data_IF_798453692705
#
_entry.id   IF_798453692705
#
_cell.length_a   1.000
_cell.length_b   1.000
_cell.length_c   1.000
_cell.angle_alpha   90.00
_cell.angle_beta   90.00
_cell.angle_gamma   90.00
#
_symmetry.space_group_name_H-M   'P 1'
#
loop_
_entity.id
_entity.type
_entity.pdbx_description
1 polymer ?
#
# COMPACT_ATOMS: atom_id res chain seq x y z
N UNK A 1 16.06 5.71 -18.70
CA UNK A 1 16.08 4.65 -18.70
C UNK A 1 14.72 4.05 -17.39
N UNK A 2 14.90 2.70 -17.86
CA UNK A 2 13.59 2.39 -17.17
C UNK A 2 13.26 2.69 -15.42
N UNK A 3 12.33 3.39 -15.06
CA UNK A 3 12.07 3.54 -13.32
C UNK A 3 11.20 2.36 -13.18
N UNK A 4 12.31 1.60 -12.34
CA UNK A 4 11.69 0.02 -12.22
C UNK A 4 11.01 0.02 -11.07
N UNK A 5 10.76 1.17 -10.83
CA UNK A 5 9.69 1.37 -9.48
C UNK A 5 9.75 -0.12 -7.86
N UNK A 6 11.30 -0.43 -8.16
CA UNK A 6 11.41 -0.99 -7.22
C UNK A 6 12.56 -0.66 -6.08
N UNK A 7 11.99 -0.82 -4.95
CA UNK A 7 13.14 0.28 -3.79
C UNK A 7 13.11 1.14 -3.95
N UNK A 8 12.28 2.12 -4.75
CA UNK A 8 12.85 4.01 -4.61
C UNK A 8 12.76 4.59 -3.51
N UNK A 9 13.52 5.41 -2.83
CA UNK A 9 12.65 6.64 -2.27
C UNK A 9 12.46 7.75 -2.56
N UNK A 10 11.38 8.25 -2.71
CA UNK A 10 10.72 9.71 -3.41
C UNK A 10 10.54 10.70 -2.02
N UNK A 11 10.48 11.89 -2.25
CA UNK A 11 10.58 12.66 -1.35
C UNK A 11 9.31 13.62 -2.21
N UNK A 12 8.44 13.81 -1.50
CA UNK A 12 7.34 14.92 -1.79
C UNK A 12 7.36 15.91 -1.23
N UNK A 13 6.60 16.94 -1.50
CA UNK A 13 6.38 18.35 -0.66
C UNK A 13 5.67 17.71 0.86
N UNK A 14 4.85 16.60 0.97
CA UNK A 14 4.32 16.50 1.87
C UNK A 14 4.61 15.21 2.57
N UNK A 15 5.60 14.20 2.33
CA UNK A 15 5.63 13.16 2.30
C UNK A 15 7.12 12.14 1.94
N UNK A 16 7.30 11.15 2.58
CA UNK A 16 8.38 10.44 2.09
C UNK A 16 7.53 9.21 1.38
N UNK A 17 7.85 9.05 0.29
CA UNK A 17 7.15 7.65 -0.37
C UNK A 17 8.37 6.44 -0.55
N UNK A 18 8.26 5.33 -0.28
CA UNK A 18 8.83 4.21 -0.53
C UNK A 18 8.08 3.47 -1.73
N UNK A 19 9.00 3.58 -2.91
CA UNK A 19 7.65 2.63 -4.09
C UNK A 19 8.45 1.22 -4.29
N UNK A 20 7.86 0.53 -4.46
CA UNK A 20 7.66 -1.27 -4.64
C UNK A 20 6.67 -1.60 -4.97
N UNK A 21 6.18 -0.98 -6.19
CA UNK A 21 5.02 -1.52 -7.02
C UNK A 21 4.85 -1.64 -8.24
N UNK A 22 6.41 -2.30 -8.43
CA UNK A 22 6.57 -2.99 -10.13
C UNK A 22 5.94 -4.62 -9.66
N UNK A 23 5.85 -5.56 -8.16
CA UNK A 23 5.65 -6.71 -8.43
C UNK A 23 4.93 -7.22 -6.68
N UNK A 24 4.46 -7.72 -6.84
CA UNK A 24 3.66 -8.38 -4.79
C UNK A 24 2.86 -9.11 -5.36
N UNK A 25 3.70 -10.02 -4.40
CA UNK A 25 3.20 -11.35 -3.43
C UNK A 25 3.09 -11.48 -2.31
N UNK A 26 3.08 -12.57 -1.69
CA UNK A 26 2.50 -12.29 -0.04
C UNK A 26 4.00 -12.54 0.90
N UNK A 27 4.94 -13.17 0.50
CA UNK A 27 6.46 -12.61 0.71
C UNK A 27 6.92 -11.59 0.67
N UNK A 28 6.79 -11.36 -0.13
CA UNK A 28 7.73 -9.57 -0.32
C UNK A 28 6.87 -8.81 0.20
N UNK A 29 5.25 -8.57 0.14
CA UNK A 29 4.57 -8.02 0.67
C UNK A 29 4.95 -7.62 2.11
N UNK A 30 4.83 -9.36 2.89
CA UNK A 30 5.20 -9.07 4.77
C UNK A 30 6.26 -8.52 4.80
N UNK A 31 7.51 -9.21 3.92
CA UNK A 31 8.74 -7.81 4.42
C UNK A 31 8.57 -6.58 4.23
N UNK A 32 8.25 -6.09 3.25
CA UNK A 32 7.85 -4.64 3.38
C UNK A 32 7.15 -3.87 3.93
N UNK A 33 6.00 -4.43 4.30
CA UNK A 33 5.37 -4.16 5.84
C UNK A 33 6.26 -4.54 7.11
N UNK A 34 6.60 -5.67 7.33
CA UNK A 34 8.10 -5.68 8.27
C UNK A 34 8.83 -4.38 8.82
N UNK A 35 9.31 -4.07 7.65
CA UNK A 35 10.50 -3.23 7.63
C UNK A 35 10.06 -1.50 7.85
N UNK A 36 8.80 -1.59 7.16
CA UNK A 36 7.79 -0.32 7.09
C UNK A 36 8.08 -0.15 8.99
N UNK A 37 7.44 -0.88 9.48
CA UNK A 37 6.95 -1.38 11.03
C UNK A 37 8.44 -1.21 11.91
N UNK A 38 9.63 -1.68 11.71
CA UNK A 38 10.25 -1.30 11.87
C UNK A 38 11.24 -0.52 12.21
N UNK A 39 11.17 0.59 10.95
CA UNK A 39 11.81 1.78 10.52
C UNK A 39 11.75 2.91 12.26
N UNK A 40 12.79 3.56 12.30
CA UNK A 40 13.04 4.47 13.21
C UNK A 40 12.62 5.95 13.17
N UNK A 41 10.80 5.53 12.79
CA UNK A 41 10.02 6.74 13.15
C UNK A 41 8.70 6.33 13.94
N UNK A 42 8.51 7.50 14.30
CA UNK A 42 6.71 7.14 15.06
C UNK A 42 6.27 6.37 14.51
N UNK A 43 5.21 5.83 14.95
CA UNK A 43 4.20 4.63 14.47
C UNK A 43 3.21 5.59 13.54
N UNK A 44 2.71 7.18 13.93
CA UNK A 44 2.07 8.08 13.38
C UNK A 44 2.55 8.10 12.23
N UNK A 45 3.87 8.13 11.98
CA UNK A 45 4.38 8.50 11.10
C UNK A 45 4.26 7.36 9.77
N UNK A 46 4.49 6.46 10.12
CA UNK A 46 4.06 4.85 8.84
C UNK A 46 3.03 4.49 8.69
N UNK A 47 2.44 4.85 7.24
CA UNK A 47 1.59 4.39 6.69
C UNK A 47 1.92 3.40 5.41
N UNK A 48 0.92 3.05 5.03
CA UNK A 48 0.94 1.96 4.18
C UNK A 48 -0.27 2.18 2.62
N UNK A 49 0.11 1.95 1.44
CA UNK A 49 -1.04 1.65 0.75
C UNK A 49 -0.54 0.55 0.03
N UNK A 50 -1.49 -0.16 0.38
CA UNK A 50 -1.55 -1.56 -0.48
C UNK A 50 -2.38 -2.11 -1.68
N UNK A 51 -1.91 -2.35 -3.06
CA UNK A 51 -2.29 -2.97 -4.34
C UNK A 51 -2.47 -4.62 -4.36
N UNK A 52 -3.53 -4.79 -4.74
CA UNK A 52 -3.52 -6.56 -5.52
C UNK A 52 -2.87 -6.77 -5.52
N UNK A 53 -2.54 -8.39 -5.16
CA UNK A 53 -1.58 -9.03 -5.92
C UNK A 53 -2.34 -10.05 -6.83
N UNK A 54 -1.77 -9.70 -7.96
CA UNK A 54 -2.71 -10.41 -9.18
C UNK A 54 -2.32 -11.88 -9.71
N UNK A 55 -1.54 -12.66 -9.29
CA UNK A 55 -1.07 -13.45 -9.66
C UNK A 55 -1.04 -14.60 -8.24
N UNK A 56 -1.99 -14.63 -7.25
CA UNK A 56 -2.68 -15.08 -6.39
C UNK A 56 -3.64 -16.86 -7.17
N UNK A 57 -4.03 -16.23 -8.13
CA UNK A 57 -5.54 -17.24 -8.50
C UNK A 57 -6.54 -18.03 -7.14
N UNK A 58 -6.74 -18.81 -6.81
CA UNK A 58 -7.64 -19.51 -6.69
C UNK A 58 -7.19 -18.78 -4.70
N UNK A 59 -6.34 -18.75 -4.28
CA UNK A 59 -5.74 -18.32 -3.07
C UNK A 59 -5.96 -16.79 -2.70
N UNK A 60 -6.43 -16.17 -3.80
CA UNK A 60 -6.31 -14.58 -3.39
C UNK A 60 -7.17 -13.86 -2.53
N UNK A 61 -8.43 -14.47 -2.03
CA UNK A 61 -9.18 -13.67 -1.14
C UNK A 61 -8.69 -14.00 0.00
N UNK A 62 -8.40 -15.23 0.21
CA UNK A 62 -7.64 -15.68 1.67
C UNK A 62 -6.28 -14.99 1.74
N UNK A 63 -5.14 -14.81 1.10
CA UNK A 63 -4.21 -13.86 0.99
C UNK A 63 -3.90 -12.72 1.13
N UNK A 64 -5.46 -12.05 0.58
CA UNK A 64 -5.56 -10.39 0.89
C UNK A 64 -6.01 -10.08 2.27
N UNK A 65 -6.53 -10.80 2.75
CA UNK A 65 -7.25 -11.06 4.17
C UNK A 65 -6.13 -11.42 4.90
N UNK A 66 -5.13 -12.18 4.47
CA UNK A 66 -4.08 -12.73 5.69
C UNK A 66 -3.12 -11.25 5.65
N UNK A 67 -2.86 -10.68 4.14
CA UNK A 67 -1.80 -9.64 4.64
C UNK A 67 -2.92 -7.96 5.66
N UNK A 68 -4.25 -8.14 5.21
CA UNK A 68 -4.86 -7.11 6.85
C UNK A 68 -4.59 -7.53 7.85
N UNK A 69 -4.92 -8.57 8.07
CA UNK A 69 -4.72 -9.31 9.95
C UNK A 69 -2.60 -8.88 9.62
N UNK A 70 -2.01 -9.03 9.35
CA UNK A 70 -0.67 -8.97 9.51
C UNK A 70 -0.06 -7.34 9.84
N UNK A 71 -1.09 -6.50 8.46
CA UNK A 71 -1.12 -4.81 9.35
C UNK A 71 -1.71 -4.22 10.44
N UNK A 72 -2.65 -5.54 11.07
CA UNK A 72 -3.17 -5.21 12.42
C UNK A 72 -2.38 -5.61 13.42
N UNK A 73 -1.96 -6.37 13.27
CA UNK A 73 -0.76 -7.45 14.30
C UNK A 73 0.15 -6.58 13.97
N UNK A 74 1.04 -5.81 13.25
CA UNK A 74 2.23 -4.77 13.41
C UNK A 74 1.49 -3.47 13.97
N UNK A 75 0.53 -3.26 13.85
CA UNK A 75 -0.12 -2.04 13.95
C UNK A 75 -0.27 -0.85 13.15
N UNK A 76 -0.12 -1.15 12.11
CA UNK A 76 0.16 -0.37 11.00
C UNK A 76 -1.01 0.31 10.46
N UNK A 77 -0.81 1.70 10.38
CA UNK A 77 -1.91 2.20 9.51
C UNK A 77 -2.04 2.96 7.85
N UNK A 78 -3.16 2.65 7.04
CA UNK A 78 -3.23 2.33 5.71
C UNK A 78 -4.13 2.26 4.93
N UNK A 79 -3.98 1.88 3.73
CA UNK A 79 -5.34 2.00 2.98
C UNK A 79 -5.12 0.84 1.98
N UNK A 80 -5.85 0.17 1.52
CA UNK A 80 -5.92 -1.14 0.80
C UNK A 80 -7.04 -0.80 -0.57
N UNK A 81 -6.43 -1.37 -1.74
CA UNK A 81 -6.46 -0.91 -2.91
C UNK A 81 -6.87 -1.91 -4.27
N UNK A 82 -8.17 -2.36 -4.91
CA UNK A 82 -7.90 -3.36 -5.54
C UNK A 82 -9.25 -4.05 -5.48
N UNK A 83 -9.78 -4.92 -6.31
CA UNK A 83 -11.00 -5.68 -5.94
C UNK A 83 -10.94 -6.69 -4.93
N UNK A 84 -9.92 -7.43 -4.86
CA UNK A 84 -9.67 -8.64 -3.85
C UNK A 84 -9.63 -8.08 -2.58
N UNK A 85 -8.42 -7.23 -2.50
CA UNK A 85 -8.94 -5.95 -0.74
C UNK A 85 -10.16 -5.68 -0.82
N UNK A 86 -10.69 -4.93 -1.58
CA UNK A 86 -12.21 -4.30 -1.88
C UNK A 86 -13.19 -5.73 -1.31
N UNK A 87 -13.07 -6.60 -1.85
CA UNK A 87 -14.32 -7.64 -1.86
C UNK A 87 -14.05 -8.67 0.07
N UNK A 88 -12.71 -8.35 0.14
CA UNK A 88 -12.60 -8.56 1.71
C UNK A 88 -12.72 -7.94 2.61
N UNK A 89 -12.43 -6.36 2.71
CA UNK A 89 -13.12 -5.15 3.34
C UNK A 89 -12.09 -5.72 4.82
N UNK A 90 -12.36 -4.23 5.46
CA UNK A 90 -12.08 -4.53 6.83
C UNK A 90 -12.38 -3.07 7.30
N UNK A 91 -12.87 -3.23 8.52
CA UNK A 91 -13.33 -2.18 9.66
C UNK A 91 -12.51 -1.20 10.28
N UNK A 92 -11.18 -1.79 10.15
CA UNK A 92 -9.88 -1.05 10.67
C UNK A 92 -9.49 -0.16 9.17
N UNK A 93 -9.41 -0.66 8.22
CA UNK A 93 -9.32 0.24 6.88
C UNK A 93 -10.10 0.76 6.04
N UNK A 94 -9.70 1.54 5.38
CA UNK A 94 -10.00 2.22 3.85
C UNK A 94 -9.56 1.28 3.24
N UNK A 95 -11.01 0.43 2.21
CA UNK A 95 -10.59 -0.13 0.86
C UNK A 95 -11.50 0.42 -0.07
N UNK A 96 -10.35 0.29 -1.29
CA UNK A 96 -11.16 1.60 -2.09
C UNK A 96 -10.83 0.35 -3.75
N UNK A 97 -11.95 0.21 -4.64
CA UNK A 97 -11.98 -1.02 -5.33
C UNK A 97 -10.64 -0.64 -6.45
N UNK A 98 -10.38 0.66 -7.18
CA UNK A 98 -8.94 0.66 -8.35
C UNK A 98 -8.78 1.70 -7.44
N UNK A 99 -7.50 2.05 -8.20
CA UNK A 99 -6.33 3.14 -8.18
C UNK A 99 -7.04 4.76 -8.41
N UNK A 100 -8.43 5.17 -9.28
CA UNK A 100 -9.14 6.14 -9.81
C UNK A 100 -10.24 6.17 -8.58
N UNK A 101 -10.78 5.58 -7.98
CA UNK A 101 -11.54 6.19 -6.86
C UNK A 101 -11.19 6.29 -5.64
N UNK A 102 -9.69 5.53 -5.62
CA UNK A 102 -8.48 6.10 -3.90
C UNK A 102 -7.96 7.36 -5.14
N UNK A 103 -8.06 7.61 -6.21
CA UNK A 103 -7.53 9.35 -6.23
C UNK A 103 -8.70 10.09 -6.27
N UNK A 104 -9.70 10.18 -6.34
CA UNK A 104 -11.20 11.05 -5.85
C UNK A 104 -10.98 11.41 -4.73
N UNK A 105 -10.72 10.70 -3.86
CA UNK A 105 -10.54 11.13 -2.55
C UNK A 105 -9.40 11.18 -1.82
N UNK A 106 -8.05 10.86 -2.41
CA UNK A 106 -6.87 10.91 -1.61
C UNK A 106 -6.58 12.46 -1.12
N UNK A 107 -7.13 13.93 -1.64
CA UNK A 107 -6.55 14.59 -1.52
C UNK A 107 -7.34 15.27 0.20
N UNK A 108 -8.07 14.84 0.03
CA UNK A 108 -9.46 14.46 1.53
C UNK A 108 -8.92 13.80 2.23
N UNK A 109 -8.04 12.75 2.01
CA UNK A 109 -7.58 12.19 3.10
C UNK A 109 -6.40 13.13 4.43
N UNK A 110 -6.29 13.99 3.67
CA UNK A 110 -4.69 14.78 4.67
C UNK A 110 -3.92 13.98 4.70
N UNK A 111 -3.74 13.19 3.97
CA UNK A 111 -2.15 12.77 4.39
C UNK A 111 -0.70 13.30 4.55
N UNK A 112 -0.07 13.68 5.52
CA UNK A 112 1.01 14.41 5.12
C UNK A 112 1.68 14.08 6.57
N UNK A 113 3.34 14.53 6.13
CA UNK A 113 3.68 14.03 7.40
C UNK A 113 4.16 12.54 7.45
N UNK A 114 4.14 12.02 6.35
CA UNK A 114 4.24 10.50 6.12
C UNK A 114 5.53 9.87 6.06
N UNK A 115 6.11 8.80 5.65
CA UNK A 115 6.48 7.80 5.58
C UNK A 115 5.87 6.67 5.29
N UNK A 116 5.66 6.58 3.78
CA UNK A 116 4.19 6.05 2.97
C UNK A 116 4.92 4.73 2.42
N UNK A 117 4.94 3.20 2.42
CA UNK A 117 5.02 2.13 1.70
C UNK A 117 3.58 2.26 0.54
N UNK A 118 4.04 2.76 -0.84
CA UNK A 118 3.21 2.22 -2.20
C UNK A 118 3.72 0.77 -2.84
N UNK A 119 2.90 -0.36 -2.48
CA UNK A 119 3.58 -1.68 -2.99
C UNK A 119 2.11 -2.09 -3.81
N UNK A 120 2.47 -2.57 -4.78
CA UNK A 120 0.81 -3.46 -5.58
C UNK A 120 1.32 -4.27 -6.59
N UNK A 121 0.62 -5.11 -7.26
CA UNK A 121 0.85 -5.77 -8.48
C UNK A 121 0.48 -4.33 -9.68
N UNK A 122 1.79 -4.56 -10.43
CA UNK A 122 1.91 -3.39 -11.73
C UNK A 122 0.46 -2.86 -12.34
N UNK A 123 -0.66 -4.19 -12.42
CA UNK A 123 -1.83 -3.81 -12.80
C UNK A 123 -2.94 -3.03 -11.85
N UNK A 124 -2.30 -2.97 -10.80
CA UNK A 124 -3.08 -1.93 -10.53
C UNK A 124 -2.62 -0.35 -10.22
N UNK A 125 -1.61 0.06 -11.00
CA UNK A 125 -1.46 0.96 -11.25
C UNK A 125 -1.06 2.18 -9.98
N UNK A 126 -0.17 1.74 -9.24
CA UNK A 126 -0.58 2.35 -7.78
C UNK A 126 0.57 3.73 -8.10
N UNK A 127 1.45 3.60 -9.41
CA UNK A 127 1.72 4.97 -9.42
C UNK A 127 1.35 6.40 -9.76
N UNK A 128 -0.02 6.26 -10.04
CA UNK A 128 -1.00 7.38 -10.10
C UNK A 128 -1.31 7.84 -9.12
N UNK A 129 -1.01 7.81 -7.74
CA UNK A 129 -1.33 8.25 -6.31
C UNK A 129 -0.36 9.27 -6.18
N UNK A 130 1.03 8.99 -6.47
CA UNK A 130 2.24 9.65 -6.07
C UNK A 130 2.40 10.73 -6.65
N UNK A 131 1.96 11.61 -6.93
CA UNK A 131 2.05 13.03 -7.48
C UNK A 131 0.87 13.61 -6.49
N UNK A 132 -0.19 12.57 -5.57
CA UNK A 132 -1.18 13.38 -4.94
C UNK A 132 -0.72 13.08 -3.36
N UNK A 133 0.50 12.62 -3.45
CA UNK A 133 0.84 12.27 -1.94
C UNK A 133 2.69 13.25 -1.47
#
# INVERSE_FOLDING_TARGET
TPKNNRSQIKKTEKNTLILDAYNANITSTQAALLNLSGMEFPKEKKFFILGDMLELGNVSLSAHKEMIDYTEELGLVGIFVGEAYYKVGSESYKCYKNASDLLSEIESLMIADKVILIKGSRGIKLEVIEDKL
#
